data_IF_486632372923
#
_entry.id   IF_486632372923
#
_cell.length_a   1.000
_cell.length_b   1.000
_cell.length_c   1.000
_cell.angle_alpha   90.00
_cell.angle_beta   90.00
_cell.angle_gamma   90.00
#
_symmetry.space_group_name_H-M   'P 1'
#
loop_
_entity.id
_entity.type
_entity.pdbx_description
1 polymer ?
#
# COMPACT_ATOMS: atom_id res chain seq x y z
N UNK A 1 -5.19 -19.71 -4.94
CA UNK A 1 -5.88 -18.89 -3.81
C UNK A 1 -5.55 -17.82 -3.77
N UNK A 2 -4.32 -16.68 -4.19
CA UNK A 2 -3.65 -16.00 -4.32
C UNK A 2 -5.11 -14.76 -5.01
N UNK A 3 -5.33 -15.69 -6.25
CA UNK A 3 -6.18 -14.50 -7.12
C UNK A 3 -7.28 -14.36 -7.05
N UNK A 4 -8.18 -15.53 -5.58
CA UNK A 4 -9.69 -15.17 -5.49
C UNK A 4 -9.55 -14.05 -4.33
N UNK A 5 -8.12 -13.75 -3.54
CA UNK A 5 -8.24 -12.85 -2.80
C UNK A 5 -8.18 -11.17 -2.96
N UNK A 6 -7.38 -11.22 -4.53
CA UNK A 6 -7.43 -9.93 -5.36
C UNK A 6 -8.87 -9.72 -5.78
N UNK A 7 -9.36 -10.59 -6.07
CA UNK A 7 -11.04 -10.27 -6.41
C UNK A 7 -12.03 -9.87 -5.83
N UNK A 8 -11.50 -10.44 -4.32
CA UNK A 8 -12.30 -9.79 -3.22
C UNK A 8 -12.27 -8.53 -2.89
N UNK A 9 -10.73 -8.37 -2.77
CA UNK A 9 -9.88 -6.96 -2.82
C UNK A 9 -10.33 -5.62 -3.53
N UNK A 10 -10.34 -5.86 -5.07
CA UNK A 10 -10.13 -5.11 -5.90
C UNK A 10 -11.18 -3.63 -5.64
N UNK A 11 -11.84 -3.80 -5.51
CA UNK A 11 -13.14 -2.96 -5.12
C UNK A 11 -13.13 -2.11 -3.65
N UNK A 12 -12.36 -2.37 -2.41
CA UNK A 12 -12.07 -1.77 -1.43
C UNK A 12 -11.18 -0.60 -1.78
N UNK A 13 -11.58 0.34 -0.65
CA UNK A 13 -10.55 1.45 -1.05
C UNK A 13 -9.72 1.67 0.45
N UNK A 14 -8.48 1.51 0.64
CA UNK A 14 -7.74 1.77 1.59
C UNK A 14 -7.64 3.34 2.43
N UNK A 15 -8.08 3.59 3.06
CA UNK A 15 -8.67 4.87 4.14
C UNK A 15 -6.87 4.85 4.69
N UNK A 16 -6.33 5.87 4.43
CA UNK A 16 -5.28 6.12 5.33
C UNK A 16 -5.87 6.60 7.02
N UNK A 17 -4.87 5.96 8.11
CA UNK A 17 -5.19 6.02 9.18
C UNK A 17 -3.59 7.66 9.26
N UNK A 18 -4.27 8.47 10.36
CA UNK A 18 -3.46 9.48 10.77
C UNK A 18 -2.23 9.48 11.22
N UNK A 19 -1.00 9.89 11.02
CA UNK A 19 0.42 9.10 10.84
C UNK A 19 1.28 10.64 10.72
N UNK A 20 2.53 10.77 11.64
CA UNK A 20 3.41 11.46 11.04
C UNK A 20 4.65 10.98 10.76
N UNK A 21 4.52 11.57 9.34
CA UNK A 21 5.16 11.45 8.41
C UNK A 21 7.25 12.34 8.30
N UNK A 22 7.89 11.55 8.40
CA UNK A 22 9.53 11.95 8.05
C UNK A 22 9.63 11.76 6.56
N UNK A 23 10.07 12.41 5.77
CA UNK A 23 11.20 12.02 4.83
C UNK A 23 12.43 12.58 4.54
N UNK A 24 13.52 11.78 4.57
CA UNK A 24 14.96 11.82 4.28
C UNK A 24 14.83 11.14 2.79
N UNK A 25 16.13 11.39 2.03
CA UNK A 25 16.80 11.40 0.84
C UNK A 25 16.29 9.77 0.27
N UNK A 26 16.86 9.00 0.96
CA UNK A 26 16.58 7.49 1.07
C UNK A 26 15.29 7.06 1.76
N UNK A 27 14.78 7.31 2.83
CA UNK A 27 13.91 7.05 3.75
C UNK A 27 12.62 7.87 3.89
N UNK A 28 11.07 6.99 3.86
CA UNK A 28 10.13 7.25 4.31
C UNK A 28 9.51 6.80 5.68
N UNK A 29 9.78 7.47 6.86
CA UNK A 29 9.37 7.03 7.61
C UNK A 29 7.74 7.53 8.53
N UNK A 30 7.72 6.47 8.72
CA UNK A 30 6.06 6.32 9.10
C UNK A 30 5.63 6.82 10.88
N UNK A 31 5.59 7.56 11.60
CA UNK A 31 5.63 7.57 12.84
C UNK A 31 4.26 7.06 13.55
N UNK A 32 3.52 6.62 14.29
CA UNK A 32 2.62 5.99 14.79
C UNK A 32 2.10 6.39 16.01
N UNK A 33 1.78 7.57 16.65
CA UNK A 33 2.10 7.88 18.07
C UNK A 33 1.01 7.32 18.64
N UNK A 34 0.18 6.39 18.33
CA UNK A 34 -0.70 5.69 19.52
C UNK A 34 0.05 4.36 19.95
N UNK A 35 1.06 3.82 19.37
CA UNK A 35 1.48 3.07 19.35
C UNK A 35 3.03 3.26 19.86
N UNK A 36 3.53 4.23 19.58
CA UNK A 36 4.56 4.52 19.57
C UNK A 36 5.89 3.69 18.27
N UNK A 37 5.00 3.21 17.72
CA UNK A 37 6.00 2.71 16.46
C UNK A 37 6.46 3.33 15.16
N UNK A 38 7.59 3.11 15.09
CA UNK A 38 8.44 3.52 13.96
C UNK A 38 8.32 2.78 12.67
N UNK A 39 8.50 2.62 11.53
CA UNK A 39 8.03 1.98 10.14
C UNK A 39 9.03 3.10 9.12
N UNK A 40 9.50 2.10 8.54
CA UNK A 40 10.40 2.65 7.61
C UNK A 40 9.69 1.55 5.84
N UNK A 41 9.60 2.48 4.82
CA UNK A 41 8.93 1.76 4.16
C UNK A 41 10.05 2.08 2.98
N UNK A 42 9.69 0.91 2.29
CA UNK A 42 10.84 1.12 0.92
C UNK A 42 10.05 2.10 -0.34
N UNK A 43 11.14 2.12 -1.17
CA UNK A 43 10.36 3.01 -2.48
C UNK A 43 8.99 2.54 -2.63
N UNK A 44 8.83 0.82 -3.31
CA UNK A 44 7.64 0.39 -3.73
C UNK A 44 6.32 0.19 -2.51
N UNK A 45 6.44 0.12 -1.20
CA UNK A 45 5.49 0.46 -0.59
C UNK A 45 4.83 2.01 -0.10
N UNK A 46 5.95 2.71 0.00
CA UNK A 46 5.44 4.18 -0.39
C UNK A 46 4.82 4.45 -1.37
N UNK A 47 5.25 4.10 -2.20
CA UNK A 47 4.92 4.67 -3.86
C UNK A 47 3.06 3.75 -3.71
N UNK A 48 3.21 2.49 -3.00
CA UNK A 48 1.18 1.90 -2.57
C UNK A 48 0.53 2.59 -1.83
N UNK A 49 1.22 3.45 -0.93
CA UNK A 49 0.55 3.85 0.29
C UNK A 49 0.12 5.27 0.11
N UNK A 50 1.01 5.81 -0.75
CA UNK A 50 0.81 7.30 -1.75
C UNK A 50 -0.37 7.20 -2.56
N UNK A 51 -0.55 5.92 -3.27
CA UNK A 51 -1.98 5.96 -3.77
C UNK A 51 -3.03 5.49 -3.10
N UNK A 52 -2.83 4.95 -1.97
CA UNK A 52 -3.85 4.85 -1.08
C UNK A 52 -5.51 5.43 -1.06
N UNK A 53 -4.93 7.25 -1.42
CA UNK A 53 -6.11 8.18 -1.19
C UNK A 53 -6.94 8.31 -2.19
N UNK A 54 -8.03 7.66 -1.94
CA UNK A 54 -9.23 7.50 -2.65
C UNK A 54 -9.57 7.13 -3.97
N UNK A 55 -8.57 5.68 -4.20
CA UNK A 55 -8.08 4.89 -4.92
C UNK A 55 -8.28 3.25 -4.55
N UNK A 56 -9.37 2.77 -5.41
CA UNK A 56 -9.66 1.25 -5.24
C UNK A 56 -8.36 0.71 -5.24
N UNK A 57 -8.50 -0.99 -5.00
CA UNK A 57 -7.05 -1.86 -4.63
C UNK A 57 -7.05 -2.16 -6.38
N UNK A 58 -7.97 -1.80 -7.16
CA UNK A 58 -7.79 -2.85 -8.59
C UNK A 58 -7.00 -1.24 -9.26
N UNK A 59 -7.67 0.15 -8.67
CA UNK A 59 -6.85 1.48 -9.58
C UNK A 59 -5.42 1.28 -8.94
N UNK A 60 -5.35 1.20 -7.53
CA UNK A 60 -3.49 1.28 -7.35
C UNK A 60 -2.91 -0.23 -8.03
N UNK A 61 -3.42 -1.17 -7.97
CA UNK A 61 -2.82 -2.01 -9.46
C UNK A 61 -2.51 -1.25 -10.55
N UNK A 62 -3.48 -0.80 -11.19
CA UNK A 62 -3.00 -0.32 -12.08
C UNK A 62 -2.24 0.91 -12.42
N UNK A 63 -2.12 1.55 -11.34
CA UNK A 63 -0.90 2.65 -11.47
C UNK A 63 -0.04 1.97 -10.94
N UNK A 64 0.55 0.74 -10.39
CA UNK A 64 1.77 0.16 -9.90
C UNK A 64 2.34 -0.24 -11.47
N UNK A 65 1.45 -0.95 -12.40
CA UNK A 65 1.45 -1.47 -13.67
C UNK A 65 1.85 -0.72 -14.07
N UNK A 66 1.35 1.12 -14.86
CA UNK A 66 2.07 1.67 -15.09
C UNK A 66 3.14 2.18 -14.99
N UNK A 67 3.55 2.26 -13.38
CA UNK A 67 5.11 2.47 -13.09
C UNK A 67 6.00 1.59 -13.09
N UNK A 68 5.80 0.08 -13.44
CA UNK A 68 6.57 -0.91 -13.31
C UNK A 68 6.00 -1.67 -14.88
N UNK A 69 6.22 -1.35 -16.00
CA UNK A 69 5.71 -1.54 -17.41
C UNK A 69 6.29 -3.15 -17.67
N UNK A 70 7.60 -3.49 -17.20
CA UNK A 70 8.34 -4.80 -17.17
C UNK A 70 8.15 -6.04 -16.70
N UNK A 71 7.41 -5.83 -15.72
CA UNK A 71 6.41 -6.47 -14.04
C UNK A 71 5.78 -6.80 -14.74
N UNK A 72 5.09 -8.20 -15.06
CA UNK A 72 3.89 -9.09 -14.71
C UNK A 72 2.32 -8.58 -14.15
N UNK A 73 1.57 -7.87 -15.11
CA UNK A 73 0.01 -7.55 -13.88
C UNK A 73 0.01 -8.23 -12.58
N UNK A 74 0.08 -9.89 -12.46
CA UNK A 74 -0.09 -10.84 -11.85
C UNK A 74 0.68 -10.58 -10.41
N UNK A 75 2.06 -10.22 -10.81
CA UNK A 75 3.29 -10.22 -9.36
C UNK A 75 2.71 -8.75 -8.86
N UNK A 76 2.49 -7.70 -9.58
CA UNK A 76 2.14 -6.59 -9.07
C UNK A 76 0.85 -6.37 -8.61
N UNK A 77 0.44 -7.28 -8.85
CA UNK A 77 -0.68 -7.62 -8.15
C UNK A 77 -1.30 -8.16 -6.74
N UNK A 78 -0.19 -9.36 -7.02
CA UNK A 78 0.33 -10.01 -5.25
C UNK A 78 0.93 -8.93 -4.70
N UNK A 79 1.69 -8.34 -5.03
CA UNK A 79 2.88 -7.48 -4.27
C UNK A 79 2.58 -6.61 -3.84
N UNK A 80 1.40 -5.93 -4.39
CA UNK A 80 0.59 -4.59 -3.99
C UNK A 80 -0.85 -4.96 -2.96
N UNK A 81 -0.94 -6.01 -2.98
CA UNK A 81 -2.30 -6.79 -2.10
C UNK A 81 -1.55 -6.98 -0.61
N UNK A 82 -0.64 -7.58 -0.98
CA UNK A 82 0.51 -8.31 0.09
C UNK A 82 0.79 -6.85 0.87
N UNK A 83 0.84 -6.10 0.45
CA UNK A 83 1.86 -4.51 0.91
C UNK A 83 0.58 -4.35 1.50
N UNK A 84 -0.62 -4.12 0.90
CA UNK A 84 -1.76 -3.72 1.53
C UNK A 84 -2.14 -4.31 2.85
N UNK A 85 -2.31 -5.32 2.73
CA UNK A 85 -2.42 -6.06 3.81
C UNK A 85 -1.49 -5.72 5.29
N UNK A 86 -0.54 -6.27 4.94
CA UNK A 86 0.60 -5.35 5.66
C UNK A 86 0.54 -3.99 6.02
N UNK A 87 0.38 -3.13 5.16
CA UNK A 87 0.05 -1.54 6.19
C UNK A 87 -1.08 -1.29 7.10
N UNK A 88 -2.49 -2.73 6.57
CA UNK A 88 -4.02 -2.45 7.52
C UNK A 88 -2.84 -3.30 8.67
N UNK A 89 -2.38 -4.53 8.85
CA UNK A 89 -1.78 -4.91 10.37
C UNK A 89 -0.36 -4.21 10.86
N UNK A 90 -0.29 -2.66 10.37
CA UNK A 90 0.73 -2.16 10.88
C UNK A 90 -0.20 -1.08 11.06
N UNK A 91 -1.84 -0.77 10.84
CA UNK A 91 -2.88 0.23 11.34
C UNK A 91 -1.91 1.33 10.97
N UNK A 92 -1.68 1.49 9.54
CA UNK A 92 -1.34 2.49 8.62
C UNK A 92 -2.42 2.57 7.75
N UNK A 93 -3.23 2.09 7.13
CA UNK A 93 -4.53 2.10 6.47
C UNK A 93 -5.52 1.12 7.12
N UNK A 94 -6.69 1.25 6.79
CA UNK A 94 -7.68 0.12 6.79
C UNK A 94 -8.25 -0.03 5.26
N UNK A 95 -8.76 -1.47 5.14
CA UNK A 95 -9.86 -1.70 4.05
C UNK A 95 -10.84 -1.87 4.26
N UNK A 96 -11.74 -1.19 3.61
CA UNK A 96 -13.28 -0.59 3.70
C UNK A 96 -13.68 -0.61 2.01
#
# INVERSE_FOLDING_TARGET
MENYVIDILKELRPEKIDVKKFRNENEFLIVREKTKKILILNRTAREIYNSCRGSTVDKIISIMCMKYPNISKEKISIDTVMCLRDLERRELIALR
#
